data_IF_900193576062
#
_entry.id   IF_900193576062
#
_cell.length_a   1.000
_cell.length_b   1.000
_cell.length_c   1.000
_cell.angle_alpha   90.00
_cell.angle_beta   90.00
_cell.angle_gamma   90.00
#
_symmetry.space_group_name_H-M   'P 1'
#
loop_
_entity.id
_entity.type
_entity.pdbx_description
1 polymer ?
#
# COMPACT_ATOMS: atom_id res chain seq x y z
N UNK A 1 72.44 94.74 44.79
CA UNK A 1 71.36 95.33 43.56
C UNK A 1 70.96 94.20 42.62
N UNK A 2 72.26 93.28 42.45
CA UNK A 2 72.48 93.00 41.04
C UNK A 2 71.77 91.36 41.37
N UNK A 3 72.68 90.89 42.23
CA UNK A 3 72.07 89.31 42.66
C UNK A 3 70.30 89.05 43.42
N UNK A 4 69.81 90.46 43.41
CA UNK A 4 68.75 90.61 43.90
C UNK A 4 67.89 90.77 43.02
N UNK A 5 67.90 91.72 41.29
CA UNK A 5 67.38 91.36 40.23
C UNK A 5 67.38 89.84 39.73
N UNK A 6 68.97 89.06 39.66
CA UNK A 6 69.21 87.92 39.29
C UNK A 6 67.88 86.74 39.48
N UNK A 7 67.49 86.85 40.93
CA UNK A 7 67.44 86.24 41.96
C UNK A 7 65.56 86.13 41.78
N UNK A 8 64.78 87.78 41.24
CA UNK A 8 63.96 87.98 40.99
C UNK A 8 63.35 87.09 39.44
N UNK A 9 64.27 87.24 38.37
CA UNK A 9 64.10 86.93 37.39
C UNK A 9 64.58 85.55 36.95
N UNK A 10 65.10 84.86 38.18
CA UNK A 10 64.59 83.36 38.08
C UNK A 10 63.29 82.63 39.24
N UNK A 11 63.02 83.79 39.78
CA UNK A 11 61.59 83.31 40.44
C UNK A 11 60.37 83.43 39.17
N UNK A 12 60.55 84.67 38.36
CA UNK A 12 59.60 84.83 37.30
C UNK A 12 59.59 83.68 36.53
N UNK A 13 60.73 83.02 36.25
CA UNK A 13 60.42 82.16 34.57
C UNK A 13 59.85 80.87 35.70
N UNK A 14 60.83 80.57 37.22
CA UNK A 14 59.76 79.64 37.64
C UNK A 14 58.17 79.38 38.24
N UNK A 15 57.91 80.61 38.01
CA UNK A 15 56.71 80.83 37.93
C UNK A 15 55.97 80.72 37.02
N UNK A 16 56.64 81.49 35.83
CA UNK A 16 55.74 80.88 34.20
C UNK A 16 56.16 79.65 33.77
N UNK A 17 56.87 78.68 34.03
CA UNK A 17 57.20 77.67 34.32
C UNK A 17 56.09 76.64 34.68
N UNK A 18 55.74 76.82 36.08
CA UNK A 18 54.89 76.35 37.05
C UNK A 18 53.06 76.74 36.22
N UNK A 19 52.97 77.91 35.57
CA UNK A 19 51.48 78.43 35.15
C UNK A 19 51.17 77.66 34.09
N UNK A 20 52.31 77.71 32.97
CA UNK A 20 52.98 76.36 31.89
C UNK A 20 51.86 74.90 32.28
N UNK A 21 52.88 74.68 33.38
CA UNK A 21 52.63 73.39 34.03
C UNK A 21 51.43 72.87 34.16
N UNK A 22 50.70 73.89 34.70
CA UNK A 22 49.22 73.77 35.59
C UNK A 22 48.25 74.35 34.59
N UNK A 23 48.54 74.89 33.23
CA UNK A 23 47.40 75.04 32.05
C UNK A 23 47.58 73.74 31.04
N UNK A 24 48.54 72.99 31.02
CA UNK A 24 48.75 71.49 30.57
C UNK A 24 48.32 70.52 31.26
N UNK A 25 48.07 70.39 32.56
CA UNK A 25 47.85 70.00 33.36
C UNK A 25 46.01 69.54 33.55
N UNK A 26 46.05 71.12 33.07
CA UNK A 26 44.28 71.31 33.37
C UNK A 26 43.64 70.93 31.95
N UNK A 27 44.65 70.97 30.59
CA UNK A 27 44.22 70.77 29.79
C UNK A 27 44.03 69.08 30.02
N UNK A 28 44.86 68.46 29.84
CA UNK A 28 44.92 67.09 30.48
C UNK A 28 43.86 66.26 30.84
N UNK A 29 43.54 67.13 32.32
CA UNK A 29 42.28 67.03 33.36
C UNK A 29 41.09 67.23 31.77
N UNK A 30 40.69 68.01 31.52
CA UNK A 30 39.67 68.17 30.27
C UNK A 30 39.52 66.92 29.23
N UNK A 31 40.41 66.65 28.87
CA UNK A 31 40.90 65.51 28.21
C UNK A 31 40.54 64.29 28.17
N UNK A 32 40.52 64.03 29.89
CA UNK A 32 40.31 63.28 30.20
C UNK A 32 39.29 62.89 30.80
N UNK A 33 38.47 63.88 31.18
CA UNK A 33 36.96 64.36 31.49
C UNK A 33 36.09 63.82 30.23
N UNK A 34 36.71 64.23 29.45
CA UNK A 34 35.76 64.14 27.76
C UNK A 34 35.96 63.04 27.70
N UNK A 35 37.06 62.05 27.66
CA UNK A 35 37.07 60.82 27.49
C UNK A 35 36.08 59.73 28.10
N UNK A 36 36.16 60.37 29.45
CA UNK A 36 35.70 59.64 30.59
C UNK A 36 33.81 59.78 30.45
N UNK A 37 33.35 60.89 29.62
CA UNK A 37 32.08 60.84 29.25
C UNK A 37 31.97 60.31 28.12
N UNK A 38 32.63 60.07 27.04
CA UNK A 38 32.63 59.03 26.22
C UNK A 38 32.46 57.67 26.57
N UNK A 39 33.20 57.22 26.95
CA UNK A 39 32.98 55.90 27.66
C UNK A 39 31.94 55.72 28.46
N UNK A 40 31.65 56.34 29.43
CA UNK A 40 30.45 56.49 30.11
C UNK A 40 29.14 56.51 28.96
N UNK A 41 28.85 56.83 27.73
CA UNK A 41 27.95 57.27 26.80
C UNK A 41 28.05 55.82 25.99
N UNK A 42 29.15 55.10 25.90
CA UNK A 42 29.48 53.91 25.34
C UNK A 42 28.90 52.42 25.74
N UNK A 43 29.19 52.90 27.26
CA UNK A 43 28.64 51.71 28.07
C UNK A 43 27.12 51.51 28.25
N UNK A 44 26.35 53.04 28.29
CA UNK A 44 25.32 53.11 27.92
C UNK A 44 24.38 52.36 26.78
N UNK A 45 25.37 52.74 25.61
CA UNK A 45 24.91 52.53 24.51
C UNK A 45 24.48 50.80 24.55
N UNK A 46 26.23 50.00 25.10
CA UNK A 46 25.83 48.82 25.52
C UNK A 46 25.24 48.01 26.09
N UNK A 47 25.27 48.90 27.09
CA UNK A 47 23.65 48.42 28.53
C UNK A 47 22.25 48.39 27.31
N UNK A 48 22.46 49.04 26.76
CA UNK A 48 20.79 49.45 26.06
C UNK A 48 20.80 48.01 24.61
N UNK A 49 21.99 48.10 24.10
CA UNK A 49 22.11 46.72 22.82
C UNK A 49 22.03 45.42 24.04
N UNK A 50 22.45 45.32 25.31
CA UNK A 50 22.39 43.87 25.80
C UNK A 50 20.61 44.07 25.97
N UNK A 51 19.97 45.25 26.66
CA UNK A 51 18.82 44.76 27.30
C UNK A 51 17.53 44.68 25.59
N UNK A 52 17.92 44.99 24.85
CA UNK A 52 17.18 44.59 23.37
C UNK A 52 17.74 43.57 22.94
N UNK A 53 18.61 42.95 22.71
CA UNK A 53 19.32 41.63 22.87
C UNK A 53 18.38 40.13 23.71
N UNK A 54 18.50 40.79 24.84
CA UNK A 54 17.64 39.80 26.02
C UNK A 54 16.38 40.23 25.72
N UNK A 55 15.70 40.92 25.20
CA UNK A 55 14.07 41.45 24.41
C UNK A 55 14.07 40.01 23.64
N UNK A 56 14.68 40.11 22.88
CA UNK A 56 14.70 39.65 21.35
C UNK A 56 14.43 38.10 21.96
N UNK A 57 15.41 37.44 22.47
CA UNK A 57 15.97 36.32 23.04
C UNK A 57 14.62 35.87 23.67
N UNK A 58 13.63 36.58 24.36
CA UNK A 58 12.46 36.20 25.36
C UNK A 58 11.83 35.86 24.11
N UNK A 59 11.40 37.37 23.23
CA UNK A 59 10.71 37.22 22.32
C UNK A 59 10.96 36.13 21.38
N UNK A 60 11.95 35.04 20.95
CA UNK A 60 12.13 33.72 20.07
C UNK A 60 11.85 33.24 21.21
N UNK A 61 12.16 32.70 22.23
CA UNK A 61 11.46 32.29 23.17
C UNK A 61 10.28 32.09 23.25
N UNK A 62 9.30 32.90 23.67
CA UNK A 62 7.88 32.66 23.92
C UNK A 62 7.53 32.16 22.32
N UNK A 63 8.16 32.88 21.05
CA UNK A 63 7.42 32.27 19.82
C UNK A 63 7.76 30.70 19.58
N UNK A 64 9.28 29.92 20.22
CA UNK A 64 8.87 28.82 20.31
C UNK A 64 8.25 28.10 20.72
N UNK A 65 7.99 28.44 22.01
CA UNK A 65 6.80 27.54 22.96
C UNK A 65 5.51 27.68 22.20
N UNK A 66 5.21 29.20 22.03
CA UNK A 66 4.01 28.99 21.57
C UNK A 66 3.65 27.97 20.13
N UNK A 67 4.70 28.08 19.49
CA UNK A 67 4.73 27.44 18.16
C UNK A 67 4.51 25.65 18.46
N UNK A 68 4.70 25.80 19.81
CA UNK A 68 4.28 24.26 20.49
C UNK A 68 5.35 23.30 19.76
N UNK A 69 6.69 23.78 19.64
CA UNK A 69 8.36 22.64 19.41
C UNK A 69 8.75 22.57 20.89
N UNK A 70 8.37 21.13 21.15
CA UNK A 70 8.96 20.31 22.05
C UNK A 70 9.74 19.26 22.11
N UNK A 71 10.49 18.99 22.92
CA UNK A 71 11.60 17.61 22.71
C UNK A 71 11.61 17.22 24.26
N UNK A 72 11.24 15.86 24.38
CA UNK A 72 11.52 14.95 25.06
C UNK A 72 13.04 14.47 25.63
N UNK A 73 13.02 14.13 27.14
CA UNK A 73 14.76 13.81 27.41
C UNK A 73 14.58 12.49 26.57
N UNK A 74 14.09 11.47 25.78
CA UNK A 74 13.96 10.34 25.32
C UNK A 74 13.93 10.42 23.84
N UNK A 75 14.33 11.51 23.27
CA UNK A 75 14.36 12.15 22.11
C UNK A 75 12.99 12.20 20.92
N UNK A 76 12.38 12.16 21.72
CA UNK A 76 10.58 12.53 21.02
C UNK A 76 10.90 14.11 20.46
N UNK A 77 10.38 14.20 19.75
CA UNK A 77 9.88 15.62 19.27
C UNK A 77 8.15 15.92 18.74
N UNK A 78 7.88 16.91 19.31
CA UNK A 78 6.62 17.46 18.94
C UNK A 78 6.48 18.62 18.56
N UNK A 79 5.33 19.09 17.37
CA UNK A 79 5.04 20.15 17.01
C UNK A 79 3.79 20.32 16.93
N UNK A 80 3.33 21.48 17.41
CA UNK A 80 1.54 21.88 17.72
C UNK A 80 0.80 22.01 18.92
N UNK A 81 -0.33 22.95 18.81
CA UNK A 81 -0.64 23.13 20.19
C UNK A 81 -1.43 21.63 20.97
N UNK A 82 -0.92 21.45 21.88
CA UNK A 82 -1.22 20.26 22.49
C UNK A 82 -0.54 18.83 21.97
N UNK A 83 0.61 18.55 21.07
CA UNK A 83 1.07 17.49 20.53
C UNK A 83 1.76 17.07 21.58
N UNK A 84 1.69 15.36 21.87
CA UNK A 84 2.86 14.92 22.63
C UNK A 84 3.48 14.08 21.97
N UNK A 85 4.63 13.69 22.02
CA UNK A 85 5.53 12.75 21.59
C UNK A 85 6.46 12.27 22.55
N UNK A 86 5.79 11.84 23.60
CA UNK A 86 5.80 11.03 24.99
C UNK A 86 6.64 9.41 24.44
N UNK A 87 6.64 8.56 23.59
CA UNK A 87 7.40 7.57 23.20
C UNK A 87 8.92 7.80 23.39
N UNK A 88 10.17 7.11 22.91
CA UNK A 88 11.39 7.20 22.62
C UNK A 88 11.55 7.31 21.07
N UNK A 89 12.27 8.19 20.67
CA UNK A 89 12.85 8.67 19.30
C UNK A 89 11.56 9.12 18.40
N UNK A 90 10.07 9.53 19.12
CA UNK A 90 8.62 9.28 18.33
C UNK A 90 8.73 10.89 17.69
N UNK A 91 8.09 11.15 17.14
CA UNK A 91 7.25 12.50 16.31
C UNK A 91 6.02 12.84 16.07
N UNK A 92 5.41 13.30 16.75
CA UNK A 92 4.28 14.55 16.98
C UNK A 92 3.92 15.75 16.19
N UNK A 93 3.63 15.76 15.24
CA UNK A 93 3.03 17.25 14.40
C UNK A 93 2.07 17.20 14.12
N UNK A 94 1.53 17.99 14.58
CA UNK A 94 -0.08 18.95 14.35
C UNK A 94 -0.81 18.95 15.76
N UNK A 95 -1.84 19.45 15.54
CA UNK A 95 -2.72 19.61 16.55
C UNK A 95 -3.65 18.83 17.45
N UNK A 96 -3.08 18.54 18.70
CA UNK A 96 -3.36 17.29 19.54
C UNK A 96 -2.62 16.39 18.75
N UNK A 97 -1.77 16.15 17.75
CA UNK A 97 -1.32 14.55 17.49
C UNK A 97 -0.41 13.79 18.32
N UNK A 98 -0.45 12.63 18.62
CA UNK A 98 -0.14 12.08 19.43
C UNK A 98 0.80 10.66 19.01
N UNK A 99 2.09 10.41 19.61
CA UNK A 99 2.99 9.80 19.16
C UNK A 99 3.68 9.02 20.63
N UNK A 100 3.00 8.03 21.15
CA UNK A 100 3.39 7.59 22.42
C UNK A 100 4.10 6.15 22.08
N UNK A 101 4.00 5.44 21.03
CA UNK A 101 5.09 4.52 21.08
C UNK A 101 6.37 4.81 20.62
N UNK A 102 7.19 3.86 20.96
CA UNK A 102 8.78 4.18 20.78
C UNK A 102 8.66 3.98 18.90
N UNK A 103 9.65 4.99 18.44
CA UNK A 103 9.83 4.91 17.40
C UNK A 103 8.53 5.54 16.44
N UNK A 104 7.80 6.05 17.22
CA UNK A 104 6.44 6.02 16.84
C UNK A 104 6.65 7.87 15.69
N UNK A 105 5.66 7.50 14.54
CA UNK A 105 5.57 9.06 13.72
C UNK A 105 3.65 9.37 13.77
N UNK A 106 3.35 10.54 14.38
CA UNK A 106 2.23 10.80 13.96
C UNK A 106 1.87 12.51 13.58
N UNK A 107 1.34 12.67 12.65
CA UNK A 107 1.59 13.75 11.89
C UNK A 107 0.21 14.28 10.95
N UNK A 108 -0.46 14.97 11.88
CA UNK A 108 -1.86 15.27 11.37
C UNK A 108 -2.36 15.33 12.53
N UNK A 109 -3.48 16.80 12.65
CA UNK A 109 -4.30 16.80 13.46
C UNK A 109 -5.16 16.08 13.87
N UNK A 110 -4.88 15.34 15.34
CA UNK A 110 -5.34 14.49 15.75
C UNK A 110 -4.79 13.22 15.61
N UNK A 111 -4.05 13.15 14.87
CA UNK A 111 -2.91 11.72 14.68
C UNK A 111 -2.66 11.04 15.68
N UNK A 112 -3.17 9.57 16.23
CA UNK A 112 -2.83 9.23 17.02
C UNK A 112 -1.17 7.61 16.63
N UNK A 113 -0.34 7.69 17.04
CA UNK A 113 0.56 6.39 16.29
C UNK A 113 1.12 6.08 17.93
N UNK A 114 0.15 4.76 18.74
CA UNK A 114 0.32 4.49 19.71
C UNK A 114 0.97 2.96 19.96
N UNK A 115 1.22 2.50 18.66
CA UNK A 115 1.88 1.71 18.32
C UNK A 115 3.58 1.83 18.54
N UNK A 116 4.27 1.07 18.98
CA UNK A 116 5.74 0.87 18.80
C UNK A 116 6.10 0.59 17.46
N UNK A 117 7.08 1.45 16.92
CA UNK A 117 7.21 1.53 15.42
C UNK A 117 6.27 1.77 14.34
N UNK A 118 5.08 2.55 14.58
CA UNK A 118 3.83 2.85 13.94
C UNK A 118 4.00 4.03 13.62
N UNK A 119 3.06 4.43 12.37
CA UNK A 119 3.33 5.58 11.88
C UNK A 119 1.79 6.03 11.39
N UNK A 120 1.03 7.51 12.06
CA UNK A 120 0.19 7.55 11.15
C UNK A 120 0.26 9.16 11.00
N UNK A 121 -0.18 8.99 9.73
CA UNK A 121 -0.47 10.04 8.83
C UNK A 121 -1.71 11.02 7.96
N UNK A 122 -2.28 11.46 8.64
CA UNK A 122 -3.78 11.91 8.09
C UNK A 122 -4.40 12.72 9.24
N UNK A 123 -5.26 13.47 9.57
CA UNK A 123 -6.07 13.99 10.36
C UNK A 123 -6.78 12.61 10.92
N UNK A 124 -7.12 12.59 12.30
CA UNK A 124 -7.67 11.53 12.89
C UNK A 124 -6.98 10.11 12.38
N UNK A 125 -5.60 10.13 12.13
CA UNK A 125 -5.48 8.46 11.63
C UNK A 125 -5.03 7.94 12.86
N UNK A 126 -4.56 6.54 13.20
CA UNK A 126 -4.77 6.03 13.93
C UNK A 126 -3.76 4.50 13.68
N UNK A 127 -2.66 4.71 14.25
CA UNK A 127 -1.79 3.33 14.29
C UNK A 127 -1.52 3.04 15.65
N UNK A 128 -2.41 2.29 15.89
CA UNK A 128 -2.20 1.21 17.16
C UNK A 128 -1.33 0.22 17.25
N UNK A 129 -1.53 -0.60 16.29
CA UNK A 129 -0.69 -2.19 16.47
C UNK A 129 1.25 -1.78 16.37
N UNK A 130 1.49 -2.78 16.79
CA UNK A 130 3.13 -2.64 17.03
C UNK A 130 3.55 -2.88 15.21
N UNK A 131 4.40 -1.68 14.90
CA UNK A 131 4.52 -2.16 13.25
C UNK A 131 3.53 -1.43 12.21
N UNK A 132 2.28 -0.56 12.36
CA UNK A 132 1.47 -0.69 11.93
C UNK A 132 1.55 0.54 11.19
N UNK A 133 0.68 1.08 9.74
CA UNK A 133 1.29 2.08 9.59
C UNK A 133 -0.66 2.74 9.08
N UNK A 134 -1.09 3.49 9.29
CA UNK A 134 -2.11 4.45 9.01
C UNK A 134 -2.08 5.59 8.05
N UNK A 135 -2.08 5.58 7.16
CA UNK A 135 -2.47 6.59 5.86
C UNK A 135 -3.66 6.97 5.20
N UNK A 136 -3.63 8.25 5.52
CA UNK A 136 -5.33 8.79 5.43
C UNK A 136 -6.56 9.38 6.43
N UNK A 137 -7.24 10.14 6.22
CA UNK A 137 -7.85 11.03 7.40
C UNK A 137 -8.80 10.15 7.97
N UNK A 138 -9.00 9.62 8.87
CA UNK A 138 -9.49 8.36 9.72
C UNK A 138 -9.11 7.06 9.72
N UNK A 139 -7.81 7.26 8.52
CA UNK A 139 -6.88 5.69 8.74
C UNK A 139 -7.15 4.93 10.06
N UNK A 140 -7.41 3.57 10.19
CA UNK A 140 -7.14 2.91 10.98
C UNK A 140 -6.57 1.14 11.46
N UNK A 141 -5.22 1.58 11.91
CA UNK A 141 -4.73 0.00 11.61
C UNK A 141 -4.34 -0.20 13.16
N UNK A 142 -5.13 -1.37 13.51
CA UNK A 142 -4.94 -1.49 14.64
C UNK A 142 -4.66 -2.78 15.05
N UNK A 143 -4.22 -3.71 14.04
CA UNK A 143 -3.57 -5.03 13.72
C UNK A 143 -2.03 -4.91 13.75
N UNK A 144 -1.17 -5.73 14.58
CA UNK A 144 -0.13 -5.81 14.70
C UNK A 144 1.13 -5.86 13.08
N UNK A 145 1.79 -4.57 12.46
CA UNK A 145 2.13 -6.04 11.28
C UNK A 145 1.15 -4.62 10.12
N UNK A 146 -0.49 -4.26 10.59
CA UNK A 146 -1.13 -4.17 9.82
C UNK A 146 -1.11 -2.83 8.54
N UNK A 147 -1.43 -2.84 7.92
CA UNK A 147 -1.45 -1.41 7.03
C UNK A 147 -3.09 -1.08 6.07
N UNK A 148 -2.97 0.53 6.49
CA UNK A 148 -4.39 1.10 5.93
C UNK A 148 -3.65 2.42 5.47
N UNK A 149 -4.62 2.16 4.17
CA UNK A 149 -4.51 3.56 3.08
C UNK A 149 -5.44 4.04 2.52
N UNK A 150 -5.85 4.92 2.84
CA UNK A 150 -6.80 5.66 2.19
C UNK A 150 -7.58 6.14 3.44
N UNK A 151 -8.67 7.32 3.14
CA UNK A 151 -9.72 7.75 3.58
C UNK A 151 -10.69 6.44 4.49
N UNK A 152 -10.74 6.74 5.38
CA UNK A 152 -11.54 5.94 6.62
C UNK A 152 -11.31 4.36 6.50
N UNK A 153 -9.91 3.67 5.63
CA UNK A 153 -9.33 2.23 5.97
C UNK A 153 -9.26 1.89 7.01
N UNK A 154 -9.30 0.62 7.34
CA UNK A 154 -9.23 -0.01 8.56
C UNK A 154 -8.91 -1.54 8.11
N UNK A 155 -7.53 -1.39 9.07
CA UNK A 155 -6.66 -2.54 8.90
C UNK A 155 -7.06 -3.38 9.71
N UNK A 156 -7.34 -4.16 10.71
CA UNK A 156 -7.65 -4.54 12.09
C UNK A 156 -7.11 -6.38 12.63
N UNK A 157 -7.05 -6.76 11.47
CA UNK A 157 -6.80 -8.13 11.26
C UNK A 157 -4.95 -7.97 11.70
N UNK A 158 -4.26 -9.02 12.20
CA UNK A 158 -2.90 -9.10 12.37
C UNK A 158 -2.32 -9.19 11.12
N UNK A 159 -1.17 -8.58 10.38
CA UNK A 159 -0.80 -8.53 9.53
C UNK A 159 -1.62 -8.30 8.10
N UNK A 160 -2.56 -7.12 8.13
CA UNK A 160 -3.58 -7.26 7.38
C UNK A 160 -3.18 -5.85 6.81
N UNK A 161 -3.77 -6.20 5.33
CA UNK A 161 -3.82 -4.24 4.40
C UNK A 161 -4.92 -4.05 3.95
N UNK A 162 -5.50 -2.97 4.19
CA UNK A 162 -6.85 -2.22 3.61
C UNK A 162 -6.19 -1.19 2.68
N UNK A 163 -6.60 -0.81 1.44
CA UNK A 163 -6.13 -0.14 0.35
C UNK A 163 -7.47 0.43 -0.44
N UNK A 164 -7.72 1.53 -0.04
CA UNK A 164 -8.67 2.58 -0.59
C UNK A 164 -9.47 2.88 0.44
N UNK A 165 -10.21 4.03 -0.13
CA UNK A 165 -10.74 4.81 0.91
C UNK A 165 -12.14 4.08 1.28
N UNK A 166 -12.23 3.33 2.62
CA UNK A 166 -13.27 2.89 3.55
C UNK A 166 -13.04 1.00 3.23
N UNK A 167 -11.76 1.02 2.82
CA UNK A 167 -11.62 -0.57 2.54
C UNK A 167 -11.08 -0.96 4.13
N UNK A 168 -11.80 -2.43 4.51
CA UNK A 168 -11.77 -3.08 5.79
C UNK A 168 -10.88 -4.63 5.70
N UNK A 169 -10.13 -4.21 5.79
CA UNK A 169 -9.37 -5.99 6.49
C UNK A 169 -9.03 -6.34 7.66
N UNK A 170 -10.04 -7.28 7.85
CA UNK A 170 -10.81 -7.53 9.31
C UNK A 170 -9.71 -8.92 10.10
N UNK A 171 -9.65 -9.66 9.07
CA UNK A 171 -8.91 -10.98 9.18
C UNK A 171 -7.62 -10.76 9.17
N UNK A 172 -6.96 -11.74 10.00
CA UNK A 172 -5.28 -12.01 10.04
C UNK A 172 -4.90 -12.18 8.36
N UNK A 173 -3.56 -11.85 7.73
CA UNK A 173 -3.29 -11.90 6.86
C UNK A 173 -4.00 -11.93 5.52
N UNK A 174 -5.17 -10.80 5.84
CA UNK A 174 -5.75 -10.45 4.91
C UNK A 174 -6.04 -8.84 3.73
N UNK A 175 -5.78 -9.30 2.57
CA UNK A 175 -5.68 -7.55 2.20
C UNK A 175 -6.84 -7.60 1.46
N UNK A 176 -7.73 -6.21 1.70
CA UNK A 176 -8.69 -5.70 0.84
C UNK A 176 -8.13 -4.52 0.01
N UNK A 177 -8.27 -4.38 -1.73
CA UNK A 177 -8.22 -3.70 -2.69
C UNK A 177 -8.77 -3.10 -2.85
N UNK A 178 -8.81 -1.91 -2.98
CA UNK A 178 -9.94 -0.63 -3.62
C UNK A 178 -11.50 -0.02 -2.94
N UNK A 179 -11.49 0.45 -3.16
CA UNK A 179 -12.47 1.58 -2.28
C UNK A 179 -13.72 0.26 -1.38
N UNK A 180 -14.37 0.61 -0.34
CA UNK A 180 -15.16 -0.33 0.01
C UNK A 180 -14.70 -1.93 0.08
N UNK A 181 -14.04 -2.00 -0.30
CA UNK A 181 -13.47 -3.37 -0.40
C UNK A 181 -13.32 -4.33 1.08
N UNK A 182 -14.22 -5.69 1.38
CA UNK A 182 -13.90 -6.03 2.57
C UNK A 182 -12.79 -7.45 2.57
N UNK A 183 -12.45 -8.03 3.58
CA UNK A 183 -11.54 -8.56 2.99
C UNK A 183 -11.86 -9.61 4.56
N UNK A 184 -12.91 -10.40 4.74
CA UNK A 184 -13.07 -10.58 6.33
C UNK A 184 -12.35 -12.31 6.49
N UNK A 185 -12.30 -12.59 5.52
CA UNK A 185 -11.23 -14.39 5.95
C UNK A 185 -9.96 -13.89 5.94
N UNK A 186 -9.11 -15.25 6.56
CA UNK A 186 -7.56 -15.22 6.74
C UNK A 186 -7.10 -16.01 5.53
N UNK A 187 -6.16 -15.25 5.26
CA UNK A 187 -5.11 -15.23 4.34
C UNK A 187 -5.83 -15.39 2.99
N UNK A 188 -6.64 -13.98 2.69
CA UNK A 188 -7.51 -13.98 1.43
C UNK A 188 -7.04 -12.58 0.75
N UNK A 189 -7.37 -12.66 -0.03
CA UNK A 189 -7.57 -11.14 -0.86
C UNK A 189 -9.00 -10.61 -1.59
N UNK A 190 -9.20 -9.51 -0.88
CA UNK A 190 -10.68 -9.24 -1.62
C UNK A 190 -10.41 -8.18 -2.27
N UNK A 191 -11.12 -8.11 -3.78
CA UNK A 191 -11.02 -6.84 -4.82
C UNK A 191 -12.63 -6.49 -4.26
N UNK A 192 -13.23 -6.77 -3.67
CA UNK A 192 -14.58 -5.90 -3.54
C UNK A 192 -15.27 -6.01 -2.07
N UNK A 193 -16.64 -6.50 -2.20
CA UNK A 193 -17.38 -7.07 -1.01
C UNK A 193 -18.46 -7.67 -1.55
N UNK A 194 -19.34 -8.37 -0.71
CA UNK A 194 -20.16 -9.64 -0.95
C UNK A 194 -21.52 -8.45 -1.60
N UNK A 195 -21.90 -8.78 -2.89
CA UNK A 195 -22.78 -8.24 -3.92
C UNK A 195 -22.42 -7.11 -5.04
N UNK A 196 -20.97 -6.36 -4.53
CA UNK A 196 -20.23 -5.59 -4.95
C UNK A 196 -19.01 -6.08 -5.48
N UNK A 197 -19.03 -7.49 -6.06
CA UNK A 197 -17.24 -7.48 -6.72
C UNK A 197 -17.07 -7.18 -8.06
N UNK A 198 -15.79 -7.21 -8.20
CA UNK A 198 -14.77 -6.39 -9.04
C UNK A 198 -13.91 -7.45 -9.80
N UNK A 199 -14.77 -7.23 -10.93
CA UNK A 199 -13.55 -8.21 -12.35
C UNK A 199 -12.48 -7.85 -12.23
N UNK A 200 -11.33 -9.09 -12.26
CA UNK A 200 -9.91 -8.96 -12.13
C UNK A 200 -9.62 -8.28 -14.34
N UNK A 201 -9.06 -7.72 -14.66
CA UNK A 201 -9.03 -7.91 -16.17
C UNK A 201 -7.50 -7.52 -15.97
N UNK A 202 -7.00 -7.47 -17.43
CA UNK A 202 -5.88 -7.77 -17.81
C UNK A 202 -4.94 -9.20 -17.51
N UNK A 203 -5.46 -9.79 -16.84
CA UNK A 203 -5.05 -11.18 -16.27
C UNK A 203 -4.54 -12.11 -17.16
N UNK A 204 -2.97 -12.24 -17.39
CA UNK A 204 -2.50 -13.22 -18.42
C UNK A 204 -3.10 -14.78 -18.12
N UNK A 205 -3.06 -15.22 -18.95
CA UNK A 205 -2.99 -17.22 -19.17
C UNK A 205 -2.54 -17.47 -17.67
N UNK A 206 -2.91 -18.24 -16.79
CA UNK A 206 -1.95 -19.26 -15.69
C UNK A 206 -1.65 -20.15 -16.72
N UNK A 207 -0.42 -20.38 -16.11
CA UNK A 207 0.52 -21.57 -17.01
C UNK A 207 1.06 -22.24 -15.52
N UNK A 208 1.28 -21.99 -14.25
CA UNK A 208 1.15 -22.89 -13.12
C UNK A 208 0.38 -23.25 -12.59
N UNK A 209 0.01 -24.24 -11.20
CA UNK A 209 -1.19 -25.19 -10.62
C UNK A 209 -1.84 -23.84 -9.70
N UNK A 210 -0.79 -22.84 -9.46
CA UNK A 210 -1.71 -21.60 -8.16
C UNK A 210 -2.32 -20.49 -9.02
N UNK A 211 -1.75 -20.20 -10.73
CA UNK A 211 -2.38 -18.92 -11.20
C UNK A 211 -3.60 -19.03 -11.45
N UNK A 212 -3.81 -17.36 -11.28
CA UNK A 212 -5.94 -17.44 -11.88
C UNK A 212 -5.38 -17.83 -13.27
N UNK A 213 -6.83 -18.78 -13.10
CA UNK A 213 -7.21 -18.87 -15.13
C UNK A 213 -8.45 -17.61 -15.36
N UNK A 214 -7.57 -17.21 -16.74
CA UNK A 214 -8.52 -16.49 -17.08
C UNK A 214 -9.69 -16.76 -18.02
N UNK A 215 -10.67 -16.00 -18.81
CA UNK A 215 -12.09 -16.20 -19.34
C UNK A 215 -12.07 -17.10 -20.76
N UNK A 216 -10.27 -16.88 -21.50
CA UNK A 216 -9.62 -17.55 -22.44
C UNK A 216 -9.39 -18.80 -22.53
N UNK A 217 -8.77 -19.53 -21.44
CA UNK A 217 -8.79 -20.85 -20.96
C UNK A 217 -10.00 -21.24 -20.76
N UNK A 218 -10.84 -21.05 -20.03
CA UNK A 218 -11.97 -21.24 -19.24
C UNK A 218 -13.24 -21.60 -20.84
N UNK A 219 -12.82 -20.57 -21.52
CA UNK A 219 -13.29 -21.19 -23.27
C UNK A 219 -13.13 -22.09 -23.56
N UNK A 220 -11.69 -22.49 -23.84
CA UNK A 220 -11.15 -23.71 -24.04
C UNK A 220 -11.61 -25.10 -23.74
N UNK A 221 -11.54 -25.03 -22.59
CA UNK A 221 -12.66 -26.22 -21.85
C UNK A 221 -13.71 -26.21 -22.10
N UNK A 222 -14.36 -25.16 -21.85
CA UNK A 222 -16.17 -25.29 -22.96
C UNK A 222 -15.83 -25.82 -24.45
N UNK A 223 -15.14 -25.40 -25.45
CA UNK A 223 -14.99 -26.00 -26.24
C UNK A 223 -14.73 -27.49 -26.64
N UNK A 224 -14.03 -27.57 -25.85
CA UNK A 224 -13.57 -29.31 -25.49
C UNK A 224 -14.17 -30.44 -24.87
N UNK A 225 -15.48 -29.64 -24.10
CA UNK A 225 -16.65 -30.00 -23.44
C UNK A 225 -17.62 -30.79 -24.53
N UNK A 226 -17.49 -29.69 -25.42
CA UNK A 226 -19.02 -29.13 -26.56
C UNK A 226 -18.34 -30.19 -27.51
N UNK A 227 -17.13 -30.86 -27.96
CA UNK A 227 -16.62 -31.45 -28.71
C UNK A 227 -16.74 -33.05 -28.92
N UNK A 228 -16.48 -33.04 -27.00
CA UNK A 228 -16.48 -34.58 -26.69
C UNK A 228 -18.25 -35.16 -26.40
N UNK A 229 -19.16 -33.98 -25.90
CA UNK A 229 -20.41 -34.43 -26.58
C UNK A 229 -20.98 -34.60 -27.49
N UNK A 230 -20.33 -33.80 -29.01
CA UNK A 230 -20.32 -33.81 -30.02
C UNK A 230 -20.35 -35.23 -30.45
N UNK A 231 -18.79 -35.98 -30.42
CA UNK A 231 -18.28 -37.13 -30.38
C UNK A 231 -19.26 -37.94 -30.29
N UNK A 232 -19.71 -37.84 -28.62
CA UNK A 232 -20.40 -38.87 -27.72
C UNK A 232 -21.65 -39.13 -28.50
N UNK A 233 -22.62 -38.29 -29.12
CA UNK A 233 -23.81 -38.40 -29.59
C UNK A 233 -23.76 -39.10 -30.80
N UNK A 234 -22.54 -38.34 -31.52
CA UNK A 234 -22.34 -38.93 -33.06
C UNK A 234 -22.16 -40.51 -32.96
N UNK A 235 -21.51 -41.08 -31.93
CA UNK A 235 -20.89 -42.32 -31.92
C UNK A 235 -22.09 -43.20 -31.65
N UNK A 236 -22.92 -42.78 -30.51
CA UNK A 236 -24.41 -43.44 -30.37
C UNK A 236 -25.35 -43.41 -31.28
N UNK A 237 -25.04 -42.24 -32.07
CA UNK A 237 -26.19 -42.28 -33.55
C UNK A 237 -25.86 -43.47 -34.63
N UNK A 238 -24.53 -43.44 -34.80
CA UNK A 238 -23.85 -44.42 -35.74
C UNK A 238 -24.14 -45.96 -34.93
N UNK A 239 -23.61 -46.21 -33.68
CA UNK A 239 -24.48 -47.57 -32.61
C UNK A 239 -25.01 -48.20 -33.18
N UNK A 240 -26.02 -46.97 -33.08
CA UNK A 240 -27.88 -47.08 -33.36
C UNK A 240 -27.84 -47.37 -34.98
N UNK A 241 -27.59 -46.75 -35.19
CA UNK A 241 -27.51 -47.44 -37.30
C UNK A 241 -27.31 -48.29 -37.40
N UNK A 242 -26.03 -48.88 -36.69
CA UNK A 242 -25.50 -50.53 -36.95
C UNK A 242 -26.77 -51.57 -36.47
N UNK A 243 -27.40 -51.42 -35.10
CA UNK A 243 -28.41 -52.39 -35.20
C UNK A 243 -29.65 -52.34 -35.57
N UNK A 244 -29.62 -51.57 -36.46
CA UNK A 244 -30.69 -50.86 -37.67
C UNK A 244 -30.30 -51.90 -39.20
N UNK A 245 -29.43 -52.64 -39.52
CA UNK A 245 -29.02 -53.56 -40.16
C UNK A 245 -29.66 -54.42 -40.43
N UNK A 246 -30.54 -55.00 -41.39
CA UNK A 246 -31.10 -55.65 -41.54
C UNK A 246 -30.07 -57.25 -41.24
N UNK A 247 -31.20 -58.07 -41.21
CA UNK A 247 -30.39 -59.68 -40.91
C UNK A 247 -30.51 -60.49 -42.32
N UNK A 248 -29.53 -61.54 -42.22
CA UNK A 248 -30.37 -62.19 -43.76
C UNK A 248 -31.21 -63.26 -43.24
N UNK A 249 -32.37 -63.45 -44.19
CA UNK A 249 -33.70 -64.17 -44.14
C UNK A 249 -33.22 -65.85 -43.75
N UNK A 250 -34.11 -66.71 -43.36
CA UNK A 250 -33.60 -68.00 -44.00
C UNK A 250 -34.35 -68.13 -45.16
N UNK A 251 -33.06 -69.38 -45.60
CA UNK A 251 -33.25 -69.70 -46.87
C UNK A 251 -32.23 -68.79 -48.19
N UNK A 252 -31.82 -67.72 -47.45
CA UNK A 252 -30.71 -66.90 -48.42
C UNK A 252 -29.36 -66.82 -47.54
N UNK A 253 -28.37 -66.45 -48.41
CA UNK A 253 -26.69 -66.43 -47.69
C UNK A 253 -26.37 -65.68 -47.39
N UNK A 254 -26.77 -64.09 -47.88
CA UNK A 254 -26.01 -63.12 -48.17
C UNK A 254 -27.40 -61.77 -47.91
N UNK A 255 -27.08 -60.91 -46.81
CA UNK A 255 -28.11 -59.59 -47.39
C UNK A 255 -26.86 -58.55 -46.71
N UNK A 256 -27.33 -57.48 -47.52
CA UNK A 256 -26.29 -55.80 -47.57
C UNK A 256 -27.31 -55.16 -47.52
N UNK A 257 -27.55 -54.80 -46.30
CA UNK A 257 -28.23 -53.44 -45.67
C UNK A 257 -27.92 -52.50 -45.16
N UNK A 258 -28.73 -51.16 -45.08
CA UNK A 258 -28.24 -49.88 -44.66
C UNK A 258 -29.00 -49.68 -43.47
N UNK A 259 -28.76 -48.73 -42.29
CA UNK A 259 -29.55 -48.83 -41.25
C UNK A 259 -29.22 -47.04 -41.32
N UNK A 260 -30.04 -46.42 -40.38
CA UNK A 260 -29.70 -45.23 -39.97
C UNK A 260 -30.43 -44.88 -38.74
N UNK A 261 -29.79 -44.36 -37.59
CA UNK A 261 -30.03 -43.89 -36.36
C UNK A 261 -29.62 -42.71 -35.76
N UNK A 262 -30.68 -41.99 -35.50
CA UNK A 262 -30.30 -40.69 -34.76
C UNK A 262 -30.74 -40.39 -32.99
N UNK A 263 -29.48 -39.89 -32.69
CA UNK A 263 -29.38 -39.16 -31.24
C UNK A 263 -29.16 -38.23 -30.44
N UNK A 264 -29.94 -37.23 -30.19
CA UNK A 264 -29.74 -35.82 -29.14
C UNK A 264 -29.32 -34.64 -30.43
N UNK A 265 -30.04 -35.28 -31.65
CA UNK A 265 -30.35 -34.57 -33.24
C UNK A 265 -29.04 -34.80 -33.36
N UNK A 266 -27.82 -36.13 -33.60
CA UNK A 266 -27.47 -36.03 -33.92
C UNK A 266 -27.41 -37.29 -35.22
N UNK A 267 -27.05 -37.28 -36.27
CA UNK A 267 -28.01 -38.48 -37.29
C UNK A 267 -26.53 -39.24 -37.68
N UNK A 268 -26.89 -40.32 -38.04
CA UNK A 268 -25.66 -41.42 -38.57
C UNK A 268 -26.64 -42.05 -39.31
N UNK A 269 -25.63 -42.53 -40.59
CA UNK A 269 -26.02 -44.08 -41.57
C UNK A 269 -25.12 -44.94 -41.45
N UNK A 270 -25.36 -46.47 -41.22
CA UNK A 270 -24.26 -47.32 -41.25
C UNK A 270 -25.10 -48.29 -42.87
N UNK A 271 -24.13 -49.03 -42.91
CA UNK A 271 -23.99 -50.04 -43.92
C UNK A 271 -23.43 -51.06 -43.33
N UNK A 272 -23.97 -52.48 -43.81
CA UNK A 272 -23.34 -53.53 -43.22
C UNK A 272 -23.59 -54.89 -44.11
N UNK A 273 -23.30 -56.38 -43.55
CA UNK A 273 -23.34 -57.35 -44.51
C UNK A 273 -23.62 -58.20 -43.18
N UNK A 274 -24.82 -59.05 -43.47
CA UNK A 274 -24.74 -60.06 -43.15
C UNK A 274 -24.66 -61.73 -43.95
N UNK A 275 -24.51 -62.86 -43.66
CA UNK A 275 -23.96 -63.82 -43.94
C UNK A 275 -24.71 -65.19 -42.83
N UNK A 276 -25.13 -65.54 -43.33
CA UNK A 276 -25.81 -66.84 -43.16
C UNK A 276 -24.69 -68.15 -43.42
N UNK A 277 -24.07 -68.83 -42.61
CA UNK A 277 -23.02 -70.30 -43.48
C UNK A 277 -23.81 -71.56 -43.12
N UNK A 278 -24.91 -71.45 -41.95
CA UNK A 278 -25.72 -72.65 -41.56
C UNK A 278 -26.68 -72.25 -41.19
N UNK A 279 -27.77 -73.24 -41.19
CA UNK A 279 -29.12 -73.08 -40.19
C UNK A 279 -28.91 -72.58 -39.22
N UNK A 280 -27.78 -72.94 -38.23
CA UNK A 280 -27.39 -72.31 -36.88
C UNK A 280 -26.53 -71.29 -36.84
N UNK A 281 -25.59 -71.17 -37.61
CA UNK A 281 -24.30 -69.98 -37.40
C UNK A 281 -24.84 -68.65 -38.93
N UNK A 282 -24.72 -68.07 -38.41
CA UNK A 282 -24.58 -66.31 -38.36
C UNK A 282 -23.66 -65.47 -38.33
N UNK A 283 -22.91 -64.11 -39.15
CA UNK A 283 -22.05 -63.41 -38.89
C UNK A 283 -22.96 -62.38 -39.32
N UNK A 284 -22.47 -60.82 -38.87
CA UNK A 284 -23.13 -59.36 -39.20
C UNK A 284 -21.79 -58.63 -39.09
N UNK A 285 -21.51 -57.59 -40.24
CA UNK A 285 -20.48 -56.87 -40.00
C UNK A 285 -20.63 -55.47 -40.61
N UNK A 286 -20.95 -54.56 -40.13
CA UNK A 286 -21.34 -53.15 -40.37
C UNK A 286 -20.29 -51.86 -39.88
N UNK A 287 -20.61 -51.16 -40.68
CA UNK A 287 -19.90 -49.43 -40.66
C UNK A 287 -20.87 -48.70 -40.76
N UNK A 288 -20.86 -47.97 -38.94
CA UNK A 288 -21.35 -46.56 -38.86
C UNK A 288 -21.23 -45.65 -39.55
N UNK A 289 -21.42 -44.28 -40.10
CA UNK A 289 -20.42 -43.25 -40.50
C UNK A 289 -21.32 -42.36 -40.03
N UNK A 290 -21.15 -41.48 -39.26
CA UNK A 290 -21.52 -40.07 -38.61
C UNK A 290 -20.90 -38.73 -38.98
N UNK A 291 -20.94 -37.33 -38.50
CA UNK A 291 -20.77 -35.79 -38.79
C UNK A 291 -18.75 -36.32 -37.93
N UNK A 292 -19.22 -37.22 -37.09
CA UNK A 292 -17.65 -36.94 -36.50
C UNK A 292 -17.22 -38.56 -36.25
N UNK A 293 -17.14 -39.04 -37.37
CA UNK A 293 -16.63 -40.31 -37.56
C UNK A 293 -17.22 -41.51 -37.43
N UNK A 294 -16.72 -42.61 -38.02
CA UNK A 294 -17.01 -43.79 -37.93
C UNK A 294 -17.18 -45.31 -36.61
N UNK A 295 -18.12 -45.95 -37.00
CA UNK A 295 -18.02 -46.76 -36.12
C UNK A 295 -17.45 -48.46 -36.50
N UNK A 296 -17.50 -49.28 -36.18
CA UNK A 296 -17.50 -50.64 -36.66
C UNK A 296 -17.98 -51.40 -35.69
N UNK A 297 -19.01 -52.44 -36.09
CA UNK A 297 -19.33 -53.51 -35.42
C UNK A 297 -19.38 -54.77 -36.35
N UNK A 298 -19.35 -55.71 -35.40
CA UNK A 298 -19.17 -57.30 -35.73
C UNK A 298 -19.69 -58.01 -34.75
N UNK A 299 -20.30 -58.80 -35.30
CA UNK A 299 -21.36 -60.39 -34.38
C UNK A 299 -21.26 -61.63 -35.13
N UNK A 300 -21.25 -63.07 -34.17
CA UNK A 300 -21.44 -63.92 -34.91
C UNK A 300 -22.68 -64.42 -33.89
N UNK A 301 -23.88 -64.66 -34.24
CA UNK A 301 -24.47 -65.76 -34.05
C UNK A 301 -24.69 -66.93 -33.79
N UNK A 302 -24.71 -67.98 -33.08
CA UNK A 302 -25.01 -69.69 -32.83
C UNK A 302 -26.52 -69.62 -32.34
N UNK A 303 -27.30 -70.37 -33.25
CA UNK A 303 -28.62 -70.96 -32.60
C UNK A 303 -28.59 -72.39 -32.69
N UNK A 304 -29.24 -73.17 -31.33
CA UNK A 304 -29.31 -74.81 -31.50
C UNK A 304 -31.08 -74.90 -31.76
#
# INVERSE_FOLDING_TARGET
>A
LSSLSTGLSTTQSSVSSLSTGLSTTSGNVSSLSTGLSTTQSDVASLSTGLSTTNSNLASLSTAVSNGGIHTNGAGGTSMGPGADASGSNSTAVGGAASASGANATALGQASNASGNNSTALGQASSASGSGSTAVGQGASASGDGSSAFGQGAIASGTNSTALGAHSTASAPNSVAIGANSVASAPNTVSFGSQGHERRLTNVAPGMDGTDAANMSQLWGVQSSVDQAARRAYSGVAAATALTMIPEVDPGKTIAVGIGAGSYQGYSASAIGVSVRFSDNLKAKLGMGISSQGSTYGGGISYQW
#
